data_IF_300560318878
#
_entry.id   IF_300560318878
#
_cell.length_a   1.000
_cell.length_b   1.000
_cell.length_c   1.000
_cell.angle_alpha   90.00
_cell.angle_beta   90.00
_cell.angle_gamma   90.00
#
_symmetry.space_group_name_H-M   'P 1'
#
loop_
_entity.id
_entity.type
_entity.pdbx_description
1 polymer ?
#
# COMPACT_ATOMS: atom_id res chain seq x y z
N UNK A 1 4.95 -19.56 0.83
CA UNK A 1 3.72 -19.27 0.69
C UNK A 1 3.00 -20.25 1.15
N UNK A 2 3.18 -21.45 1.74
CA UNK A 2 2.22 -22.44 2.69
C UNK A 2 2.68 -22.22 4.06
N UNK A 3 3.28 -21.86 4.32
CA UNK A 3 3.18 -20.99 5.89
C UNK A 3 2.71 -20.30 6.30
N UNK A 4 2.47 -18.95 5.71
CA UNK A 4 1.24 -18.24 5.66
C UNK A 4 0.07 -18.26 5.41
N UNK A 5 -0.74 -19.39 4.95
CA UNK A 5 -1.53 -19.88 4.14
C UNK A 5 -2.28 -21.04 5.52
N UNK A 6 -0.93 -21.52 6.16
CA UNK A 6 -1.21 -22.34 7.04
C UNK A 6 -1.44 -21.45 8.75
N UNK A 7 -0.70 -20.40 9.05
CA UNK A 7 -0.99 -19.29 9.82
C UNK A 7 -2.03 -18.52 10.16
N UNK A 8 -2.46 -18.23 8.83
CA UNK A 8 -3.93 -17.18 8.72
C UNK A 8 -5.38 -18.98 9.04
N UNK A 9 -5.37 -19.38 8.85
CA UNK A 9 -5.89 -20.64 8.99
C UNK A 9 -6.25 -20.89 11.28
N UNK A 10 -4.60 -21.45 11.31
CA UNK A 10 -4.91 -21.30 12.52
C UNK A 10 -4.94 -20.95 13.05
N UNK A 11 -5.53 -19.18 12.99
CA UNK A 11 -5.84 -17.78 13.74
C UNK A 11 -7.07 -17.51 13.39
N UNK A 12 -7.69 -18.11 12.40
CA UNK A 12 -8.94 -18.23 12.33
C UNK A 12 -9.82 -19.20 13.36
N UNK A 13 -9.08 -20.77 13.71
CA UNK A 13 -9.35 -21.59 14.40
C UNK A 13 -9.58 -21.08 15.91
N UNK A 14 -8.29 -20.37 16.20
CA UNK A 14 -7.97 -20.31 17.36
C UNK A 14 -9.13 -19.06 18.03
N UNK A 15 -10.14 -18.24 17.11
CA UNK A 15 -10.38 -17.36 17.31
C UNK A 15 -12.51 -18.07 17.44
N UNK A 16 -12.29 -18.83 16.89
CA UNK A 16 -13.62 -19.69 17.28
C UNK A 16 -13.38 -20.56 18.41
N UNK A 17 -12.27 -21.50 18.87
CA UNK A 17 -12.36 -22.02 19.86
C UNK A 17 -12.06 -20.99 21.11
N UNK A 18 -12.08 -19.70 21.06
CA UNK A 18 -12.10 -18.94 22.54
C UNK A 18 -13.41 -17.76 22.25
N UNK A 19 -14.03 -18.19 20.96
CA UNK A 19 -15.65 -17.82 20.38
C UNK A 19 -15.52 -16.06 20.75
N UNK A 20 -14.40 -15.70 19.90
CA UNK A 20 -14.40 -14.61 19.69
C UNK A 20 -15.16 -13.94 18.37
N UNK A 21 -16.06 -13.16 18.42
CA UNK A 21 -15.91 -12.13 16.96
C UNK A 21 -15.33 -11.82 16.34
N UNK A 22 -15.34 -11.34 15.26
CA UNK A 22 -13.98 -11.06 14.01
C UNK A 22 -13.74 -9.53 14.78
N UNK A 23 -14.39 -8.50 14.80
CA UNK A 23 -14.15 -7.43 15.06
C UNK A 23 -13.50 -7.30 16.62
N UNK A 24 -13.89 -7.73 17.31
CA UNK A 24 -13.50 -8.15 18.91
C UNK A 24 -11.58 -8.97 18.53
N UNK A 25 -11.37 -9.72 17.47
CA UNK A 25 -10.30 -10.78 17.11
C UNK A 25 -9.78 -9.60 16.70
N UNK A 26 -9.74 -8.57 15.22
CA UNK A 26 -9.64 -7.85 15.11
C UNK A 26 -8.56 -6.77 15.79
N UNK A 27 -9.47 -6.16 16.93
CA UNK A 27 -9.01 -5.37 17.64
C UNK A 27 -8.03 -5.97 18.77
N UNK A 28 -8.00 -7.14 19.14
CA UNK A 28 -6.66 -8.10 20.04
C UNK A 28 -5.58 -8.12 19.20
N UNK A 29 -5.64 -8.51 18.10
CA UNK A 29 -4.53 -8.43 16.81
C UNK A 29 -4.17 -6.98 16.25
N UNK A 30 -4.43 -5.97 16.99
CA UNK A 30 -4.25 -4.80 16.42
C UNK A 30 -4.14 -3.90 15.14
N UNK A 31 -5.66 -4.69 14.14
CA UNK A 31 -6.07 -4.17 13.10
C UNK A 31 -7.30 -3.28 13.35
N UNK A 32 -7.27 -2.51 13.19
CA UNK A 32 -8.76 -1.60 12.93
C UNK A 32 -9.00 -1.07 12.09
N UNK A 33 -10.28 -1.00 11.52
CA UNK A 33 -10.86 -0.30 10.14
C UNK A 33 -10.70 1.11 10.47
N UNK A 34 -10.19 2.20 9.40
CA UNK A 34 -9.69 2.91 9.39
C UNK A 34 -8.39 3.91 10.12
N UNK A 35 -7.85 3.50 10.99
CA UNK A 35 -6.52 4.03 12.06
C UNK A 35 -5.55 3.94 11.79
N UNK A 36 -5.71 2.99 10.37
CA UNK A 36 -4.83 2.42 9.87
C UNK A 36 -3.61 2.97 8.66
N UNK A 37 -4.53 3.83 7.96
CA UNK A 37 -4.70 4.10 6.75
C UNK A 37 -3.27 5.64 7.08
N UNK A 38 -4.08 6.59 8.35
CA UNK A 38 -3.31 7.90 8.33
C UNK A 38 -1.96 7.54 9.03
N UNK A 39 -1.30 6.34 9.75
CA UNK A 39 -0.35 6.01 10.07
C UNK A 39 0.40 5.66 8.89
N UNK A 40 0.23 4.93 7.79
CA UNK A 40 0.79 4.39 6.76
C UNK A 40 0.66 5.94 6.13
N UNK A 41 -0.01 6.94 5.98
CA UNK A 41 0.09 7.87 5.03
C UNK A 41 1.19 8.85 5.75
N UNK A 42 1.35 9.26 6.96
CA UNK A 42 2.25 9.74 7.82
C UNK A 42 3.60 9.36 7.47
N UNK A 43 3.32 7.93 7.97
CA UNK A 43 5.00 7.26 7.79
C UNK A 43 5.71 7.77 6.18
N UNK A 44 4.70 7.37 5.18
CA UNK A 44 5.51 7.88 3.60
C UNK A 44 5.57 9.36 3.54
N UNK A 45 5.11 10.42 3.98
CA UNK A 45 5.41 11.89 4.58
C UNK A 45 6.47 12.21 5.49
N UNK A 46 6.86 11.54 6.00
CA UNK A 46 7.68 11.20 7.50
C UNK A 46 9.33 10.53 6.20
N UNK A 47 8.94 9.30 5.25
CA UNK A 47 10.01 9.32 4.38
C UNK A 47 10.13 9.91 3.19
N UNK A 48 9.48 11.04 3.02
CA UNK A 48 9.85 11.91 1.79
C UNK A 48 9.26 11.63 0.91
N UNK A 49 8.72 10.22 0.79
CA UNK A 49 8.08 9.20 -0.56
C UNK A 49 6.90 10.44 -0.97
N UNK A 50 5.97 10.62 0.07
CA UNK A 50 4.83 11.42 -0.89
C UNK A 50 4.70 13.05 0.01
N UNK A 51 3.85 13.79 -0.49
CA UNK A 51 3.32 14.94 0.20
C UNK A 51 2.00 15.31 0.41
N UNK A 52 1.29 16.23 1.02
CA UNK A 52 -0.12 16.66 1.63
C UNK A 52 -0.36 17.60 0.89
N UNK A 53 -0.91 17.54 -0.66
CA UNK A 53 -1.14 19.27 -1.31
C UNK A 53 -2.54 19.98 -0.68
N UNK A 54 -2.80 20.95 -0.63
CA UNK A 54 -3.77 21.28 -0.76
C UNK A 54 -4.08 22.16 -1.77
N UNK A 55 -5.50 22.22 -2.24
CA UNK A 55 -6.05 22.60 -4.19
C UNK A 55 -5.94 23.93 -3.54
N UNK A 56 -5.73 24.55 -4.51
CA UNK A 56 -5.67 26.13 -4.94
C UNK A 56 -6.85 26.47 -4.28
N UNK A 57 -7.63 26.19 -5.18
CA UNK A 57 -9.61 26.45 -5.08
C UNK A 57 -10.00 25.34 -3.81
N UNK A 58 -9.46 24.71 -3.05
CA UNK A 58 -10.33 24.22 -1.96
C UNK A 58 -10.01 24.76 -0.63
N UNK A 59 -10.68 25.41 0.33
CA UNK A 59 -10.10 26.41 1.51
C UNK A 59 -10.28 25.01 2.45
N UNK A 60 -10.92 23.69 2.47
CA UNK A 60 -10.85 22.90 3.62
C UNK A 60 -10.10 21.95 3.57
N UNK A 61 -9.34 21.74 4.86
CA UNK A 61 -8.19 20.94 5.24
C UNK A 61 -8.54 19.51 5.03
N UNK A 62 -9.83 19.13 5.51
CA UNK A 62 -10.04 17.58 4.99
C UNK A 62 -10.46 17.29 3.52
N UNK A 63 -10.02 17.94 2.72
CA UNK A 63 -9.89 17.86 1.15
C UNK A 63 -8.48 17.65 0.37
N UNK A 64 -7.26 18.00 1.21
CA UNK A 64 -6.07 18.00 0.95
C UNK A 64 -5.87 16.69 -0.09
N UNK A 65 -4.82 16.21 -0.66
CA UNK A 65 -4.69 15.52 -1.79
C UNK A 65 -3.04 15.04 -1.24
N UNK A 66 -2.74 13.82 -1.42
CA UNK A 66 -1.38 13.35 -1.83
C UNK A 66 -0.76 13.33 -3.01
N UNK A 67 0.40 13.29 -3.00
CA UNK A 67 0.79 13.27 -4.24
C UNK A 67 2.86 12.29 -3.62
N UNK A 68 3.86 11.93 -4.91
CA UNK A 68 4.18 11.71 -4.79
C UNK A 68 5.63 13.06 -4.93
N UNK A 69 6.69 13.39 -3.86
CA UNK A 69 7.31 14.21 -3.64
C UNK A 69 8.39 13.84 -4.80
N UNK A 70 9.06 13.61 -5.03
CA UNK A 70 10.14 13.70 -5.96
C UNK A 70 9.24 12.80 -7.33
N UNK A 71 10.21 13.05 -8.45
CA UNK A 71 9.99 12.34 -10.05
C UNK A 71 10.49 10.89 -9.65
N UNK A 72 11.52 10.21 -8.67
CA UNK A 72 12.20 9.30 -8.62
C UNK A 72 10.39 7.92 -8.76
N UNK A 73 10.15 8.25 -7.58
CA UNK A 73 9.33 7.21 -7.19
C UNK A 73 7.99 6.96 -8.26
N UNK A 74 7.72 8.33 -8.59
CA UNK A 74 7.06 8.24 -9.76
C UNK A 74 7.18 7.89 -11.11
N UNK A 75 8.65 7.95 -11.63
CA UNK A 75 8.96 7.00 -12.40
C UNK A 75 9.06 5.20 -12.37
N UNK A 76 9.73 5.03 -10.88
CA UNK A 76 10.03 4.35 -10.45
C UNK A 76 8.37 3.16 -10.81
N UNK A 77 7.39 3.75 -9.75
CA UNK A 77 6.33 3.10 -10.24
C UNK A 77 6.08 2.88 -11.13
N UNK A 78 5.39 3.77 -12.37
CA UNK A 78 5.01 4.15 -13.50
C UNK A 78 5.81 3.13 -14.55
N UNK A 79 7.06 3.03 -14.25
CA UNK A 79 7.74 2.09 -15.53
C UNK A 79 8.41 0.65 -15.10
N UNK A 80 9.32 0.90 -13.86
CA UNK A 80 9.60 0.01 -13.04
C UNK A 80 8.69 -1.34 -12.52
N UNK A 81 8.22 -0.77 -11.69
CA UNK A 81 7.19 -1.63 -11.29
C UNK A 81 6.62 -2.68 -11.84
N UNK A 82 5.60 -2.24 -12.78
CA UNK A 82 5.15 -3.33 -13.96
C UNK A 82 5.88 -4.17 -14.68
N UNK A 83 7.57 -3.78 -14.80
CA UNK A 83 8.42 -4.31 -15.55
C UNK A 83 9.32 -5.63 -14.91
N UNK A 84 8.94 -5.28 -13.72
CA UNK A 84 9.87 -5.87 -12.86
C UNK A 84 10.79 -7.33 -12.60
N UNK A 85 10.04 -8.60 -13.32
CA UNK A 85 9.96 -9.60 -13.44
C UNK A 85 10.45 -9.56 -15.03
N UNK A 86 10.05 -8.92 -15.75
CA UNK A 86 10.70 -8.92 -17.46
C UNK A 86 11.93 -8.25 -17.02
N UNK A 87 12.45 -7.73 -16.55
CA UNK A 87 13.61 -7.07 -15.47
C UNK A 87 14.69 -7.56 -15.08
N UNK A 88 14.14 -8.39 -14.05
CA UNK A 88 14.82 -9.84 -13.32
C UNK A 88 15.42 -11.26 -14.67
N UNK A 89 14.38 -11.47 -15.54
CA UNK A 89 14.47 -12.05 -16.55
C UNK A 89 15.39 -11.84 -17.47
N UNK A 90 15.84 -10.16 -17.41
CA UNK A 90 17.10 -9.86 -18.93
C UNK A 90 16.16 -9.73 -20.02
N UNK A 91 14.54 -9.91 -19.71
CA UNK A 91 14.12 -9.86 -21.05
C UNK A 91 13.63 -8.16 -20.82
N UNK A 92 14.51 -7.28 -21.32
CA UNK A 92 14.34 -5.70 -21.28
C UNK A 92 13.51 -4.78 -22.72
N UNK A 93 14.01 -6.43 -23.87
CA UNK A 93 13.54 -5.89 -25.26
C UNK A 93 12.21 -4.92 -25.19
N UNK A 94 11.57 -3.88 -25.54
CA UNK A 94 10.21 -3.35 -25.58
C UNK A 94 9.80 -3.18 -24.14
N UNK A 95 10.28 -3.15 -22.86
CA UNK A 95 9.99 -2.42 -21.89
C UNK A 95 9.96 -1.11 -21.99
N UNK A 96 10.45 0.10 -22.43
CA UNK A 96 10.71 1.12 -22.49
C UNK A 96 9.93 1.95 -23.76
N UNK A 97 9.61 1.03 -24.41
CA UNK A 97 8.86 1.32 -26.21
C UNK A 97 7.56 1.82 -25.88
N UNK A 98 7.36 2.85 -25.81
CA UNK A 98 5.92 3.67 -24.92
C UNK A 98 4.82 3.07 -25.99
N UNK A 99 3.32 2.48 -24.77
CA UNK A 99 1.96 2.10 -25.34
C UNK A 99 1.59 3.35 -25.86
N UNK A 100 2.03 4.02 -27.32
CA UNK A 100 1.25 5.01 -28.22
C UNK A 100 0.21 3.65 -29.10
N UNK A 101 -0.36 3.75 -28.90
CA UNK A 101 -1.44 3.18 -29.26
C UNK A 101 -3.23 3.78 -29.19
#
# INVERSE_FOLDING_TARGET
>A
MKELNLDLKRLKAERVAKGLDQEQFAKKIGMSNGSSISAYLNNLIDLEIIERKQPIFENSPKKAIYAFKDNMFKFWFKFIAEAQDQIALERTKGILIGHYG
#
